data_IF_316584602875
#
_entry.id   IF_316584602875
#
_cell.length_a   1.000
_cell.length_b   1.000
_cell.length_c   1.000
_cell.angle_alpha   90.00
_cell.angle_beta   90.00
_cell.angle_gamma   90.00
#
_symmetry.space_group_name_H-M   'P 1'
#
loop_
_entity.id
_entity.type
_entity.pdbx_description
1 polymer ?
#
# COMPACT_ATOMS: atom_id res chain seq x y z
N UNK A 1 7.46 -64.14 14.26
CA UNK A 1 8.68 -63.80 13.92
C UNK A 1 8.92 -63.60 12.95
N UNK A 2 8.92 -62.02 12.37
CA UNK A 2 9.14 -61.62 11.39
C UNK A 2 10.46 -60.18 11.23
N UNK A 3 11.76 -60.49 11.57
CA UNK A 3 12.51 -59.63 11.84
C UNK A 3 12.28 -58.14 10.88
N UNK A 4 12.67 -56.81 11.82
CA UNK A 4 12.27 -55.86 11.38
C UNK A 4 14.06 -54.92 11.55
N UNK A 5 14.39 -55.12 10.04
CA UNK A 5 15.60 -54.49 10.29
C UNK A 5 16.04 -52.77 9.95
N UNK A 6 16.47 -51.88 10.91
CA UNK A 6 16.24 -50.16 11.07
C UNK A 6 17.64 -50.24 10.68
N UNK A 7 17.54 -49.33 9.70
CA UNK A 7 18.42 -48.42 9.09
C UNK A 7 18.53 -46.99 9.88
N UNK A 8 20.02 -47.11 10.64
CA UNK A 8 19.91 -45.82 11.12
C UNK A 8 21.41 -45.36 10.22
N UNK A 9 20.92 -44.23 9.64
CA UNK A 9 22.06 -43.42 8.91
C UNK A 9 22.52 -41.66 9.71
N UNK A 10 23.61 -41.72 10.17
CA UNK A 10 24.56 -41.09 10.74
C UNK A 10 24.64 -39.58 9.91
N UNK A 11 24.39 -38.44 9.84
CA UNK A 11 23.98 -37.21 9.42
C UNK A 11 25.66 -36.62 9.98
N UNK A 12 27.19 -37.02 9.98
CA UNK A 12 28.24 -35.88 10.62
C UNK A 12 28.19 -34.76 9.69
N UNK A 13 27.59 -33.50 10.65
CA UNK A 13 28.08 -32.42 10.12
C UNK A 13 30.24 -32.02 10.43
N UNK A 14 30.44 -31.68 9.28
CA UNK A 14 31.58 -30.96 9.38
C UNK A 14 31.65 -29.27 9.45
N UNK A 15 31.95 -28.97 10.11
CA UNK A 15 32.75 -27.51 10.07
C UNK A 15 33.42 -27.06 9.48
N UNK A 16 33.18 -26.34 8.37
CA UNK A 16 34.48 -25.32 7.44
C UNK A 16 34.56 -24.01 8.50
N UNK A 17 35.05 -23.98 9.09
CA UNK A 17 35.80 -22.28 9.51
C UNK A 17 36.71 -21.98 8.40
N UNK A 18 36.35 -20.84 7.45
CA UNK A 18 37.13 -19.59 6.80
C UNK A 18 37.83 -18.77 7.62
N UNK A 19 39.24 -18.60 7.49
CA UNK A 19 39.23 -17.29 7.97
C UNK A 19 39.27 -16.62 6.88
N UNK A 20 38.76 -15.31 7.22
CA UNK A 20 38.55 -13.97 6.46
C UNK A 20 40.24 -13.14 7.42
N UNK A 21 41.39 -13.21 6.03
CA UNK A 21 42.59 -12.30 6.42
C UNK A 21 42.19 -11.13 5.88
N UNK A 22 41.86 -9.38 6.58
CA UNK A 22 41.77 -8.52 5.65
C UNK A 22 43.67 -7.98 5.49
N UNK A 23 43.26 -7.61 3.97
CA UNK A 23 44.58 -6.84 3.44
C UNK A 23 44.56 -5.60 4.17
N UNK A 24 45.65 -5.29 4.13
CA UNK A 24 46.03 -3.67 4.83
C UNK A 24 46.61 -2.95 3.39
N UNK A 25 45.72 -2.51 3.28
CA UNK A 25 45.73 -1.20 1.72
C UNK A 25 46.74 -0.27 2.29
N UNK A 26 48.03 -0.15 2.16
CA UNK A 26 48.92 0.96 1.99
C UNK A 26 49.13 1.31 0.48
N UNK A 27 48.49 3.17 0.98
CA UNK A 27 48.31 3.55 0.23
C UNK A 27 49.35 5.07 0.03
N UNK A 28 50.55 4.65 -0.12
CA UNK A 28 51.94 5.65 -0.49
C UNK A 28 51.15 6.89 -1.81
N UNK A 29 50.51 8.24 -1.55
CA UNK A 29 50.01 9.10 -2.14
C UNK A 29 51.52 10.03 -1.17
N UNK A 30 52.15 10.12 -2.74
CA UNK A 30 53.23 11.46 -2.89
C UNK A 30 52.70 12.92 -3.50
N UNK A 31 52.01 13.83 -2.20
CA UNK A 31 51.30 15.04 -2.46
C UNK A 31 52.39 16.11 -2.08
N UNK A 32 52.60 16.71 -3.39
CA UNK A 32 53.09 17.92 -3.51
C UNK A 32 52.70 19.37 -2.36
N UNK A 33 53.60 19.53 -1.28
CA UNK A 33 53.23 20.41 -0.97
C UNK A 33 53.52 22.19 -2.11
N UNK A 34 51.94 22.22 -1.63
CA UNK A 34 51.89 23.38 -2.30
C UNK A 34 52.22 24.98 -1.38
N UNK A 35 52.83 25.41 -1.06
CA UNK A 35 52.99 26.75 -0.21
C UNK A 35 52.34 27.85 -0.68
N UNK A 36 50.89 28.31 -0.60
CA UNK A 36 50.54 28.84 -0.23
C UNK A 36 50.71 30.36 0.34
N UNK A 37 51.44 31.72 0.07
CA UNK A 37 51.90 32.29 0.50
C UNK A 37 50.55 33.16 1.34
N UNK A 38 49.69 33.27 2.82
CA UNK A 38 49.15 33.93 3.20
C UNK A 38 49.48 35.36 2.90
N UNK A 39 48.25 35.55 2.13
CA UNK A 39 48.51 37.24 2.03
C UNK A 39 46.89 37.70 1.15
N UNK A 40 45.90 37.79 1.78
CA UNK A 40 44.54 38.69 1.91
C UNK A 40 43.86 38.34 2.83
N UNK A 41 43.57 39.11 3.90
CA UNK A 41 42.02 39.30 4.76
C UNK A 41 41.13 39.10 4.05
N UNK A 42 40.72 38.23 3.65
CA UNK A 42 38.97 38.25 2.80
C UNK A 42 37.74 37.92 4.19
N UNK A 43 37.22 38.96 3.77
CA UNK A 43 36.00 38.28 5.00
C UNK A 43 35.14 37.38 4.16
N UNK A 44 35.41 36.21 5.34
CA UNK A 44 33.98 35.19 4.67
C UNK A 44 32.75 35.94 5.42
N UNK A 45 31.96 36.23 4.30
CA UNK A 45 30.44 36.34 4.72
C UNK A 45 29.90 35.57 4.93
N UNK A 46 29.67 34.49 6.39
CA UNK A 46 29.02 33.46 6.13
C UNK A 46 27.26 33.54 6.23
N UNK A 47 26.62 33.47 4.69
CA UNK A 47 25.53 33.23 4.35
C UNK A 47 24.57 31.90 5.91
N UNK A 48 23.58 32.62 6.25
CA UNK A 48 22.81 31.97 7.10
C UNK A 48 21.80 31.17 6.20
N UNK A 49 22.17 29.63 6.09
CA UNK A 49 21.30 28.88 5.47
C UNK A 49 20.08 28.49 6.41
N UNK A 50 19.23 29.35 5.72
CA UNK A 50 17.62 29.17 6.61
C UNK A 50 17.07 27.66 6.60
N UNK A 51 16.94 27.02 7.50
CA UNK A 51 16.24 26.25 7.82
C UNK A 51 15.37 25.93 6.57
N UNK A 52 14.74 24.71 5.42
CA UNK A 52 13.86 24.37 5.35
C UNK A 52 12.99 24.31 6.06
N UNK A 53 11.43 25.49 6.09
CA UNK A 53 10.76 25.36 6.79
C UNK A 53 9.37 23.49 6.53
N UNK A 54 9.42 23.18 7.69
CA UNK A 54 8.62 22.01 7.67
C UNK A 54 7.65 21.91 6.38
N UNK A 55 7.15 21.22 5.84
CA UNK A 55 6.01 20.97 5.02
C UNK A 55 5.15 20.33 5.71
N UNK A 56 4.22 20.94 5.59
CA UNK A 56 3.13 20.76 5.81
C UNK A 56 2.60 19.94 5.48
N UNK A 57 2.54 18.24 5.37
CA UNK A 57 1.70 17.19 4.69
C UNK A 57 -0.03 17.64 4.94
N UNK A 58 -0.84 17.76 4.13
CA UNK A 58 -1.95 17.45 4.76
C UNK A 58 -2.93 16.53 4.40
N UNK A 59 -3.48 16.58 5.60
CA UNK A 59 -4.43 15.36 5.25
C UNK A 59 -5.15 15.04 4.03
N UNK A 60 -4.72 14.24 3.47
CA UNK A 60 -5.58 13.55 2.13
C UNK A 60 -5.96 12.30 2.18
N UNK A 61 -7.60 12.43 1.89
CA UNK A 61 -8.80 11.42 2.07
C UNK A 61 -8.77 10.63 0.85
N UNK A 62 -7.99 9.34 0.58
CA UNK A 62 -8.51 8.68 -0.90
C UNK A 62 -9.75 7.91 -0.98
N UNK A 63 -10.30 7.94 -1.64
CA UNK A 63 -11.15 7.08 -1.79
C UNK A 63 -11.57 6.01 -3.20
N UNK A 64 -12.01 4.82 -3.27
CA UNK A 64 -11.96 4.41 -4.19
C UNK A 64 -13.79 3.45 -4.63
N UNK A 65 -14.23 3.24 -5.35
CA UNK A 65 -15.68 2.60 -5.46
C UNK A 65 -15.27 1.14 -6.41
N UNK A 66 -15.99 0.42 -5.90
CA UNK A 66 -16.08 -1.07 -6.23
C UNK A 66 -17.36 -1.66 -6.49
N UNK A 67 -18.02 -1.63 -7.87
CA UNK A 67 -19.22 -1.93 -8.43
C UNK A 67 -19.13 -3.72 -8.81
N UNK A 68 -19.63 -4.17 -8.14
CA UNK A 68 -19.78 -6.28 -7.80
C UNK A 68 -20.45 -6.42 -9.15
N UNK A 69 -20.51 -7.54 -9.80
CA UNK A 69 -21.04 -8.01 -10.87
C UNK A 69 -20.52 -9.35 -10.92
N UNK A 70 -21.55 -10.47 -11.02
CA UNK A 70 -21.26 -11.97 -11.65
C UNK A 70 -22.21 -12.10 -12.38
N UNK A 71 -21.91 -13.50 -12.85
CA UNK A 71 -23.41 -14.35 -13.96
C UNK A 71 -24.73 -14.66 -12.65
N UNK A 72 -24.71 -14.50 -11.42
CA UNK A 72 -25.55 -14.25 -11.14
C UNK A 72 -26.36 -13.08 -11.11
N UNK A 73 -27.31 -13.02 -10.07
CA UNK A 73 -28.22 -11.74 -9.73
C UNK A 73 -27.79 -11.25 -8.65
N UNK A 74 -26.26 -11.15 -8.18
CA UNK A 74 -25.68 -11.20 -7.44
C UNK A 74 -25.00 -9.69 -7.88
N UNK A 75 -25.55 -8.36 -6.99
CA UNK A 75 -24.76 -7.24 -7.18
C UNK A 75 -24.58 -6.34 -5.78
N UNK A 76 -23.40 -5.64 -6.21
CA UNK A 76 -23.10 -4.73 -5.03
C UNK A 76 -22.38 -3.64 -5.32
N UNK A 77 -22.29 -2.79 -4.11
CA UNK A 77 -21.24 -1.68 -4.66
C UNK A 77 -20.35 -1.52 -3.36
N UNK A 78 -19.39 -1.12 -3.06
CA UNK A 78 -18.24 -1.23 -2.13
C UNK A 78 -17.66 0.23 -2.33
N UNK A 79 -17.49 0.85 -1.90
CA UNK A 79 -16.76 2.14 -1.44
C UNK A 79 -15.22 1.68 -0.24
N UNK A 80 -14.70 2.37 -0.32
CA UNK A 80 -13.02 2.63 -0.10
C UNK A 80 -12.82 3.92 0.47
N UNK A 81 -12.23 4.19 1.93
CA UNK A 81 -11.79 5.57 2.03
C UNK A 81 -10.53 5.46 2.91
N UNK A 82 -9.46 6.23 2.82
CA UNK A 82 -8.17 6.25 3.50
C UNK A 82 -8.15 7.25 3.95
N UNK A 83 -7.35 7.37 5.04
CA UNK A 83 -6.77 9.06 5.53
C UNK A 83 -5.47 9.03 5.61
N UNK A 84 -4.49 9.46 4.81
CA UNK A 84 -3.02 9.50 4.89
C UNK A 84 -2.96 8.09 4.19
N UNK A 85 -2.16 7.30 5.47
CA UNK A 85 -1.08 6.60 5.51
C UNK A 85 -1.66 5.45 6.40
N UNK A 86 -3.27 5.74 6.77
CA UNK A 86 -4.32 5.29 8.06
C UNK A 86 -4.95 3.50 7.55
N UNK A 87 -5.94 3.22 8.61
CA UNK A 87 -6.49 1.89 7.78
C UNK A 87 -7.61 2.40 6.73
N UNK A 88 -7.68 1.83 6.19
CA UNK A 88 -9.16 1.74 4.90
C UNK A 88 -10.50 1.59 5.43
N UNK A 89 -11.29 2.21 5.57
CA UNK A 89 -12.32 1.92 6.09
C UNK A 89 -13.56 1.52 4.62
N UNK A 90 -14.22 0.09 4.57
CA UNK A 90 -14.61 -0.50 3.42
C UNK A 90 -15.95 -0.53 4.17
N UNK A 91 -17.11 0.31 2.92
CA UNK A 91 -18.17 0.22 3.27
C UNK A 91 -19.06 -0.63 2.29
N UNK A 92 -20.00 -1.98 2.39
CA UNK A 92 -20.45 -2.77 1.50
C UNK A 92 -21.61 -2.12 1.71
N UNK A 93 -22.05 -2.63 0.45
CA UNK A 93 -24.01 -2.83 -0.08
C UNK A 93 -24.06 -4.03 -1.06
N UNK A 94 -24.54 -5.25 -0.96
CA UNK A 94 -24.61 -6.40 -1.82
C UNK A 94 -25.74 -6.82 -1.66
N UNK A 95 -26.44 -6.85 -2.91
CA UNK A 95 -28.00 -7.45 -3.24
C UNK A 95 -28.23 -8.89 -3.49
N UNK A 96 -29.03 -9.74 -3.39
CA UNK A 96 -29.27 -10.76 -3.95
C UNK A 96 -28.97 -12.19 -3.52
N UNK A 97 -28.30 -12.01 -2.42
CA UNK A 97 -27.19 -13.04 -1.64
C UNK A 97 -28.04 -14.03 -1.15
N UNK A 98 -28.04 -15.25 -0.70
CA UNK A 98 -28.18 -16.28 0.34
C UNK A 98 -28.54 -15.29 1.42
N UNK A 99 -29.83 -15.21 2.56
CA UNK A 99 -29.30 -15.35 3.63
C UNK A 99 -28.50 -15.97 4.40
N UNK A 100 -27.68 -15.12 5.22
CA UNK A 100 -26.86 -15.70 6.32
C UNK A 100 -25.40 -15.24 5.72
N UNK A 101 -23.94 -15.44 6.07
CA UNK A 101 -22.43 -15.51 6.19
C UNK A 101 -22.08 -15.95 4.78
N UNK A 102 -21.21 -14.74 4.20
CA UNK A 102 -20.70 -14.76 2.82
C UNK A 102 -19.00 -14.31 3.10
N UNK A 103 -18.08 -15.24 2.44
CA UNK A 103 -16.68 -14.87 2.48
C UNK A 103 -16.67 -14.04 1.64
N UNK A 104 -16.12 -12.74 2.10
CA UNK A 104 -15.87 -11.48 1.46
C UNK A 104 -14.10 -10.76 1.52
N UNK A 105 -14.00 -11.27 0.03
CA UNK A 105 -12.00 -11.14 -0.04
C UNK A 105 -11.49 -10.15 -0.82
N UNK A 106 -10.36 -9.32 -1.09
CA UNK A 106 -9.61 -9.03 -1.76
C UNK A 106 -8.85 -9.96 -2.67
N UNK A 107 -8.98 -10.16 -3.91
CA UNK A 107 -8.29 -10.84 -4.70
C UNK A 107 -7.12 -10.07 -5.31
N UNK A 108 -5.92 -10.75 -5.72
CA UNK A 108 -4.64 -10.18 -6.06
C UNK A 108 -5.03 -9.29 -7.69
N UNK A 109 -5.83 -9.97 -8.77
CA UNK A 109 -6.06 -9.13 -9.95
C UNK A 109 -7.22 -8.85 -10.01
N UNK A 110 -7.02 -7.62 -10.72
CA UNK A 110 -7.89 -6.80 -11.56
C UNK A 110 -8.73 -7.62 -12.61
N UNK A 111 -8.65 -8.99 -12.78
CA UNK A 111 -8.82 -9.68 -14.24
C UNK A 111 -10.13 -10.42 -14.34
N UNK A 112 -11.01 -9.68 -14.67
CA UNK A 112 -12.48 -10.25 -15.16
C UNK A 112 -12.29 -11.02 -16.70
N UNK A 113 -11.46 -11.09 -17.01
CA UNK A 113 -11.19 -12.17 -18.85
C UNK A 113 -11.88 -13.37 -18.67
N UNK A 114 -11.86 -13.95 -17.53
CA UNK A 114 -12.85 -14.66 -17.40
C UNK A 114 -13.81 -15.11 -15.74
N UNK A 115 -14.64 -14.09 -16.34
CA UNK A 115 -15.23 -13.42 -14.85
C UNK A 115 -14.55 -13.42 -13.47
N UNK A 116 -15.27 -14.24 -12.56
CA UNK A 116 -14.30 -13.91 -11.27
C UNK A 116 -13.36 -14.51 -11.23
N UNK A 117 -13.04 -15.70 -11.55
CA UNK A 117 -12.40 -17.11 -11.43
C UNK A 117 -10.71 -16.42 -12.24
N UNK A 118 -10.36 -15.20 -12.94
CA UNK A 118 -9.52 -14.73 -13.40
C UNK A 118 -8.98 -14.02 -12.22
N UNK A 119 -9.63 -13.31 -11.24
CA UNK A 119 -9.03 -12.32 -10.34
C UNK A 119 -7.94 -13.23 -9.36
N UNK A 120 -7.57 -14.42 -9.49
CA UNK A 120 -6.57 -14.94 -9.02
C UNK A 120 -6.80 -15.62 -7.75
N UNK A 121 -5.70 -15.92 -6.80
CA UNK A 121 -6.03 -16.42 -5.30
C UNK A 121 -6.46 -15.02 -4.98
N UNK A 122 -6.48 -14.99 -2.97
CA UNK A 122 -6.26 -13.67 -2.18
C UNK A 122 -4.95 -12.79 -1.99
N UNK A 123 -5.38 -11.69 -2.18
CA UNK A 123 -4.15 -10.81 -2.24
C UNK A 123 -3.48 -10.86 -1.10
N UNK A 124 -2.24 -11.42 -1.24
CA UNK A 124 -1.33 -12.04 0.14
C UNK A 124 0.27 -11.47 -0.48
N UNK A 125 0.62 -10.24 -0.11
CA UNK A 125 1.95 -9.65 -0.30
C UNK A 125 2.78 -10.53 0.57
N UNK A 126 2.86 -10.55 1.68
CA UNK A 126 3.41 -11.32 3.16
C UNK A 126 2.99 -12.98 2.31
N UNK A 127 2.79 -13.44 1.43
CA UNK A 127 3.01 -15.07 1.37
C UNK A 127 2.44 -15.57 2.89
N UNK A 128 1.50 -15.51 3.74
CA UNK A 128 0.83 -16.08 4.85
C UNK A 128 -0.36 -17.20 4.61
N UNK A 129 -0.40 -17.87 5.67
CA UNK A 129 -2.03 -18.36 5.16
C UNK A 129 -3.14 -17.70 5.39
N UNK A 130 -3.88 -18.28 4.73
CA UNK A 130 -5.54 -17.37 5.36
C UNK A 130 -5.79 -17.52 6.96
N UNK A 131 -6.51 -16.73 7.13
CA UNK A 131 -7.21 -16.48 8.44
C UNK A 131 -7.80 -15.17 8.70
N UNK A 132 -8.79 -14.88 10.27
CA UNK A 132 -9.38 -13.98 10.05
C UNK A 132 -9.07 -12.13 10.00
N UNK A 133 -9.83 -11.21 9.80
CA UNK A 133 -9.32 -10.09 9.50
C UNK A 133 -8.44 -9.95 10.93
N UNK A 134 -8.70 -10.60 12.35
CA UNK A 134 -8.13 -9.44 13.49
C UNK A 134 -6.78 -10.45 13.59
N UNK A 135 -6.59 -11.98 13.01
CA UNK A 135 -5.45 -12.55 12.63
C UNK A 135 -4.10 -11.94 12.56
N UNK A 136 -2.99 -11.86 13.22
CA UNK A 136 -1.74 -12.33 12.52
C UNK A 136 -1.02 -12.97 11.37
N UNK A 137 -1.85 -14.00 11.43
CA UNK A 137 -1.41 -14.46 10.45
C UNK A 137 -2.92 -14.73 9.43
N UNK A 138 -3.01 -14.23 8.04
CA UNK A 138 -3.78 -14.06 7.71
C UNK A 138 -3.01 -13.66 6.10
N UNK A 139 -3.72 -13.59 4.96
CA UNK A 139 -3.49 -12.62 3.93
C UNK A 139 -3.85 -11.51 3.79
N UNK A 140 -3.07 -10.66 3.41
CA UNK A 140 -3.60 -8.85 3.49
C UNK A 140 -5.53 -8.65 2.56
N UNK A 141 -5.97 -9.27 1.91
CA UNK A 141 -7.03 -9.71 1.10
C UNK A 141 -7.88 -10.49 2.33
N UNK A 142 -7.37 -10.99 3.19
CA UNK A 142 -8.63 -12.08 3.80
C UNK A 142 -9.87 -10.81 4.82
N UNK A 143 -10.70 -9.96 4.42
CA UNK A 143 -11.77 -9.79 5.18
C UNK A 143 -12.68 -9.78 5.94
N UNK A 144 -12.83 -11.36 5.85
CA UNK A 144 -14.35 -12.46 6.76
C UNK A 144 -15.32 -11.85 5.88
N UNK A 145 -15.95 -12.18 6.79
CA UNK A 145 -17.53 -12.67 6.57
C UNK A 145 -18.73 -11.32 6.12
N UNK A 146 -19.14 -11.15 5.55
CA UNK A 146 -20.36 -10.10 5.61
C UNK A 146 -21.69 -11.09 5.71
N UNK A 147 -23.12 -10.37 6.21
CA UNK A 147 -24.00 -11.30 6.91
C UNK A 147 -25.09 -10.73 5.99
N UNK A 148 -25.72 -11.31 5.30
CA UNK A 148 -26.72 -11.13 4.80
C UNK A 148 -28.40 -11.41 4.89
N UNK A 149 -28.96 -10.19 4.97
CA UNK A 149 -30.24 -10.56 5.68
C UNK A 149 -31.74 -11.62 5.37
N UNK A 150 -32.84 -11.61 5.66
CA UNK A 150 -33.54 -12.45 4.98
C UNK A 150 -34.15 -11.99 3.37
N UNK A 151 -34.02 -10.65 3.03
CA UNK A 151 -33.96 -10.35 1.94
C UNK A 151 -33.11 -10.23 0.82
N UNK A 152 -32.07 -10.62 1.12
CA UNK A 152 -30.72 -11.31 0.84
C UNK A 152 -30.16 -9.74 0.61
N UNK A 153 -29.95 -9.13 0.97
CA UNK A 153 -29.10 -7.61 1.75
C UNK A 153 -28.40 -7.66 2.26
N UNK A 154 -26.79 -7.11 1.86
CA UNK A 154 -25.70 -7.51 3.37
C UNK A 154 -24.89 -5.88 3.06
N UNK A 155 -25.32 -5.17 4.41
CA UNK A 155 -24.98 -3.78 4.57
C UNK A 155 -23.92 -4.44 6.11
N UNK A 156 -22.50 -3.51 5.32
CA UNK A 156 -21.49 -3.68 6.49
C UNK A 156 -20.68 -2.78 6.12
N UNK A 157 -19.61 -2.57 7.19
CA UNK A 157 -18.80 -1.74 7.43
C UNK A 157 -17.17 -2.14 7.68
N UNK A 158 -16.49 -2.54 6.91
CA UNK A 158 -14.94 -2.91 7.90
C UNK A 158 -13.74 -2.09 7.71
N UNK A 159 -13.14 -2.64 8.56
CA UNK A 159 -12.24 -1.18 8.50
C UNK A 159 -10.50 -2.56 8.80
N UNK A 160 -9.79 -2.11 8.37
CA UNK A 160 -8.98 -2.74 7.88
C UNK A 160 -7.10 -2.08 7.56
N UNK A 161 -6.09 -2.62 8.01
CA UNK A 161 -4.62 -1.48 8.22
C UNK A 161 -4.15 -2.14 6.92
N UNK A 162 -4.33 -3.98 6.17
CA UNK A 162 -3.28 -4.16 5.30
C UNK A 162 -3.95 -3.99 3.99
N UNK A 163 -5.20 -3.07 3.53
CA UNK A 163 -5.37 -2.81 2.45
C UNK A 163 -5.46 -1.22 1.64
N UNK A 164 -4.00 -0.65 1.80
CA UNK A 164 -3.97 0.26 1.70
C UNK A 164 -4.28 1.00 -0.20
N UNK A 165 -5.28 2.33 0.04
CA UNK A 165 -4.86 2.59 -1.51
C UNK A 165 -3.96 3.33 -2.23
N UNK A 166 -2.38 3.21 -1.61
CA UNK A 166 -1.03 3.74 -1.85
C UNK A 166 -0.53 3.30 -1.22
N UNK A 167 1.15 3.26 -2.30
CA UNK A 167 2.13 2.83 -2.26
C UNK A 167 2.01 0.75 -2.82
N UNK A 168 2.99 0.19 -2.38
CA UNK A 168 3.66 -0.89 -2.51
C UNK A 168 2.54 -2.22 -2.89
N UNK A 169 1.60 -2.26 -1.63
CA UNK A 169 0.77 -3.04 -1.25
C UNK A 169 -0.81 -2.39 -1.98
N UNK A 170 -0.84 -1.62 -2.83
CA UNK A 170 -1.97 -0.70 -3.03
C UNK A 170 -3.37 -1.84 -3.34
N UNK A 171 -4.41 -1.29 -3.35
CA UNK A 171 -5.30 -2.74 -3.74
C UNK A 171 -6.23 -1.93 -4.78
N UNK A 172 -5.94 -0.73 -5.52
CA UNK A 172 -6.44 0.02 -6.46
C UNK A 172 -6.11 -0.69 -7.94
N UNK A 173 -6.64 -1.22 -8.45
CA UNK A 173 -6.46 -1.90 -10.04
C UNK A 173 -7.20 -3.78 -9.41
N UNK A 174 -7.23 -3.88 -8.20
CA UNK A 174 -7.74 -5.28 -7.87
C UNK A 174 -9.02 -5.56 -7.68
N UNK A 175 -9.34 -6.64 -7.39
CA UNK A 175 -10.66 -7.07 -6.99
C UNK A 175 -11.47 -7.18 -5.87
N UNK A 176 -12.29 -6.92 -5.74
CA UNK A 176 -13.03 -7.44 -4.46
C UNK A 176 -14.14 -8.35 -5.04
N UNK A 177 -14.24 -9.57 -3.84
CA UNK A 177 -15.15 -10.46 -4.53
C UNK A 177 -16.03 -10.89 -3.34
N UNK A 178 -17.22 -11.57 -3.36
CA UNK A 178 -18.11 -11.67 -2.68
C UNK A 178 -18.17 -13.52 -2.73
N UNK A 179 -18.37 -14.49 -1.62
CA UNK A 179 -18.44 -15.95 -1.83
C UNK A 179 -19.61 -16.78 -1.99
N UNK A 180 -19.82 -17.57 -2.27
CA UNK A 180 -21.03 -18.46 -2.39
C UNK A 180 -21.03 -18.33 -0.75
N UNK A 181 -20.26 -19.29 0.55
CA UNK A 181 -20.34 -19.93 1.45
C UNK A 181 -19.47 -19.11 2.77
N UNK A 182 -19.76 -19.05 3.69
CA UNK A 182 -18.92 -18.72 4.63
C UNK A 182 -17.54 -18.70 4.68
N UNK A 183 -16.72 -18.07 5.27
CA UNK A 183 -15.62 -18.45 5.13
C UNK A 183 -15.06 -18.81 6.60
N UNK A 184 -14.53 -19.90 6.50
CA UNK A 184 -14.14 -20.14 7.71
C UNK A 184 -13.24 -19.74 8.98
N UNK A 185 -12.62 -19.05 7.91
CA UNK A 185 -11.61 -18.23 8.75
C UNK A 185 -10.37 -18.85 8.83
N UNK A 186 -9.94 -19.80 8.23
CA UNK A 186 -8.52 -20.88 8.40
C UNK A 186 -8.56 -21.66 9.43
N UNK A 187 -10.44 -21.93 10.16
CA UNK A 187 -10.52 -21.97 11.30
C UNK A 187 -11.26 -23.66 10.98
N UNK A 188 -11.80 -23.50 9.87
CA UNK A 188 -13.02 -25.36 9.85
C UNK A 188 -12.13 -26.30 9.83
N UNK A 189 -10.40 -26.51 9.68
CA UNK A 189 -10.04 -27.84 9.78
C UNK A 189 -10.80 -28.49 7.97
N UNK A 190 -10.36 -27.78 7.13
CA UNK A 190 -10.67 -28.37 6.09
C UNK A 190 -9.14 -28.01 5.11
N UNK A 191 -9.17 -28.78 4.04
CA UNK A 191 -7.83 -28.76 3.00
C UNK A 191 -7.86 -27.49 2.97
N UNK A 192 -9.11 -26.61 2.22
CA UNK A 192 -8.72 -25.32 1.67
C UNK A 192 -8.85 -24.23 2.43
N UNK A 193 -9.19 -24.46 3.91
CA UNK A 193 -9.27 -23.54 5.25
C UNK A 193 -8.24 -22.93 5.57
N UNK A 194 -6.75 -23.03 5.42
CA UNK A 194 -5.70 -22.43 5.05
C UNK A 194 -5.27 -21.74 3.59
N UNK A 195 -6.44 -21.81 3.11
CA UNK A 195 -6.00 -20.87 1.48
C UNK A 195 -7.32 -20.04 1.23
N UNK A 196 -8.38 -20.28 1.51
CA UNK A 196 -9.75 -19.86 0.90
C UNK A 196 -10.67 -19.70 1.90
N UNK A 197 -10.70 -20.28 3.34
CA UNK A 197 -11.48 -20.30 4.12
C UNK A 197 -12.62 -21.08 3.76
N UNK A 198 -12.26 -22.11 2.82
CA UNK A 198 -13.28 -22.78 1.73
C UNK A 198 -14.83 -22.12 1.69
N UNK A 199 -14.17 -20.76 1.13
CA UNK A 199 -15.91 -20.13 1.52
C UNK A 199 -16.36 -20.51 -0.22
N UNK A 200 -16.30 -21.67 -0.85
CA UNK A 200 -16.82 -22.19 -2.17
C UNK A 200 -16.90 -20.95 -3.22
N UNK A 201 -17.79 -20.99 -3.96
CA UNK A 201 -18.05 -20.14 -5.65
C UNK A 201 -18.00 -18.91 -5.12
N UNK A 202 -17.15 -18.18 -6.67
CA UNK A 202 -17.18 -16.68 -6.92
C UNK A 202 -18.76 -15.93 -7.43
N UNK A 203 -19.15 -15.47 -6.20
CA UNK A 203 -20.55 -14.99 -6.61
C UNK A 203 -20.15 -13.60 -7.37
N UNK A 204 -19.87 -12.85 -7.06
CA UNK A 204 -19.97 -11.40 -8.07
C UNK A 204 -18.13 -11.08 -7.64
N UNK A 205 -17.75 -10.22 -8.39
CA UNK A 205 -16.57 -9.51 -8.45
C UNK A 205 -16.54 -8.20 -8.92
N UNK A 206 -15.39 -7.28 -9.25
CA UNK A 206 -15.22 -6.21 -9.46
C UNK A 206 -14.45 -6.06 -11.09
N UNK A 207 -15.18 -5.13 -11.62
CA UNK A 207 -14.45 -4.67 -12.79
C UNK A 207 -12.88 -4.01 -12.90
N UNK A 208 -12.92 -3.36 -12.32
CA UNK A 208 -12.30 -1.80 -11.62
C UNK A 208 -12.14 -1.29 -10.37
N UNK A 209 -11.12 -1.32 -9.31
CA UNK A 209 -11.61 -0.04 -8.44
C UNK A 209 -10.47 1.08 -8.51
N UNK A 210 -11.76 1.76 -8.93
CA UNK A 210 -11.16 3.26 -9.29
C UNK A 210 -10.45 4.50 -8.31
N UNK A 211 -9.70 4.56 -8.42
CA UNK A 211 -9.67 5.85 -7.21
C UNK A 211 -9.65 7.35 -7.60
N UNK A 212 -9.99 7.77 -6.97
CA UNK A 212 -10.55 9.20 -6.45
C UNK A 212 -10.10 9.87 -5.57
N UNK A 213 -8.93 10.70 -5.78
CA UNK A 213 -8.10 11.55 -4.89
C UNK A 213 -8.98 12.66 -4.38
N UNK A 214 -9.66 12.99 -3.35
CA UNK A 214 -9.89 14.20 -3.55
C UNK A 214 -8.84 15.35 -2.31
N UNK A 215 -8.70 15.69 -3.57
CA UNK A 215 -7.24 17.14 -2.14
C UNK A 215 -8.02 17.75 -1.98
N UNK A 216 -8.17 18.38 -0.62
CA UNK A 216 -9.38 19.56 -0.15
C UNK A 216 -7.88 20.82 -0.57
N UNK A 217 -9.04 21.78 -1.34
CA UNK A 217 -7.91 22.59 -1.61
C UNK A 217 -7.98 23.60 -0.45
N UNK A 218 -6.47 24.13 -0.69
CA UNK A 218 -6.21 24.93 0.42
C UNK A 218 -6.37 26.63 0.59
N UNK A 219 -7.39 26.98 1.20
CA UNK A 219 -7.46 28.59 1.59
C UNK A 219 -5.88 28.91 1.20
N UNK A 220 -5.29 29.36 0.31
CA UNK A 220 -4.43 30.17 0.56
C UNK A 220 -4.40 31.42 0.99
N UNK A 221 -3.24 31.67 2.30
CA UNK A 221 -3.38 32.95 2.95
C UNK A 221 -2.78 34.10 2.17
N UNK A 222 -3.96 34.67 1.70
CA UNK A 222 -3.44 36.08 0.60
C UNK A 222 -1.76 36.57 1.08
N UNK A 223 -0.90 36.61 0.19
CA UNK A 223 0.49 36.89 0.24
C UNK A 223 0.39 37.76 1.04
N UNK A 224 1.34 38.17 1.81
CA UNK A 224 1.21 39.64 2.11
C UNK A 224 2.12 40.25 1.34
N UNK A 225 1.60 41.29 0.58
CA UNK A 225 1.87 42.42 -0.09
C UNK A 225 2.77 43.22 0.55
N UNK A 226 4.17 42.68 -0.44
CA UNK A 226 5.56 43.18 -0.29
C UNK A 226 5.54 44.46 -1.17
N UNK A 227 5.76 45.73 -0.63
CA UNK A 227 6.08 46.89 -0.99
C UNK A 227 7.15 46.78 -1.82
N UNK A 228 6.68 46.91 -3.36
CA UNK A 228 7.63 46.83 -4.59
C UNK A 228 8.50 47.97 -4.58
N UNK A 229 9.66 47.48 -4.09
CA UNK A 229 11.02 48.45 -4.15
C UNK A 229 11.34 49.06 -5.51
N UNK A 230 11.22 49.96 -6.09
CA UNK A 230 11.46 50.53 -7.34
C UNK A 230 12.88 51.30 -7.11
N UNK A 231 13.94 50.31 -7.89
CA UNK A 231 15.44 50.82 -8.05
C UNK A 231 15.43 51.93 -8.90
N UNK A 232 15.75 52.94 -8.13
CA UNK A 232 15.90 54.73 -9.02
C UNK A 232 16.80 54.58 -10.54
N UNK A 233 16.93 53.36 -10.80
CA UNK A 233 18.17 53.54 -11.91
C UNK A 233 17.35 52.74 -13.32
N UNK A 234 16.12 52.90 -13.25
CA UNK A 234 15.33 52.91 -14.66
C UNK A 234 15.86 51.56 -15.59
N UNK A 235 16.87 50.66 -15.32
CA UNK A 235 16.99 49.43 -15.99
C UNK A 235 15.99 48.44 -15.30
N UNK A 236 15.06 47.79 -15.89
CA UNK A 236 14.28 46.32 -15.81
C UNK A 236 15.01 45.51 -15.84
N UNK A 237 15.02 44.71 -14.80
CA UNK A 237 15.57 43.89 -14.32
C UNK A 237 14.32 42.65 -14.00
N UNK A 238 13.90 41.54 -15.41
CA UNK A 238 12.64 40.55 -15.07
C UNK A 238 13.52 39.68 -14.85
N UNK A 239 12.98 39.20 -13.70
CA UNK A 239 13.15 38.26 -12.42
C UNK A 239 11.87 37.25 -12.92
N UNK A 240 12.06 35.88 -13.72
CA UNK A 240 11.12 35.15 -14.42
C UNK A 240 11.60 33.72 -12.96
N UNK A 241 10.47 33.49 -11.82
CA UNK A 241 10.46 32.14 -11.45
C UNK A 241 9.84 31.59 -12.08
N UNK A 242 9.77 30.28 -12.35
CA UNK A 242 9.49 29.23 -13.50
C UNK A 242 7.84 29.22 -13.08
N UNK A 243 7.01 29.97 -11.96
CA UNK A 243 5.72 29.55 -12.51
C UNK A 243 5.02 30.89 -11.78
N UNK A 244 4.05 31.63 -13.10
CA UNK A 244 3.26 32.52 -12.58
C UNK A 244 3.47 33.97 -13.05
N UNK A 245 3.46 34.70 -13.87
CA UNK A 245 3.53 36.26 -14.35
C UNK A 245 2.48 36.48 -13.37
N UNK A 246 3.04 37.00 -12.34
CA UNK A 246 2.98 38.77 -11.31
C UNK A 246 3.25 39.82 -12.35
N UNK A 247 2.68 40.53 -12.82
CA UNK A 247 2.66 41.91 -13.51
C UNK A 247 2.86 42.39 -12.02
N UNK A 248 3.60 43.53 -12.29
CA UNK A 248 3.85 44.42 -11.35
C UNK A 248 2.98 45.72 -11.85
#
# INVERSE_FOLDING_TARGET
MATHTIFTTTSTTNSLIFPISAPSLYSSFHGVSLNVKSNSRQSLTLYAVTSPKPFTVFAATKKAVAVLKGNSNVEGVVTLSQDDDGPTTVNVRITGLTPGLHGFHLHEFGDTTNGCMSTGPHFNPNKLTHGAPGDEIRHAGDLGNIEANADGVAEATVVDSQIPLTGPNSVVGRALVVHELEDDLGKGGHELSLTTGNAGGRLACVLSLSLHVHVKPLFWPSSPSYPCLIPSDGVRKYFVPSRGISLC
#
